data_IF_494277800529
#
_entry.id   IF_494277800529
#
_cell.length_a   1.000
_cell.length_b   1.000
_cell.length_c   1.000
_cell.angle_alpha   90.00
_cell.angle_beta   90.00
_cell.angle_gamma   90.00
#
_symmetry.space_group_name_H-M   'P 1'
#
loop_
_entity.id
_entity.type
_entity.pdbx_description
1 polymer ?
#
# COMPACT_ATOMS: atom_id res chain seq x y z
N UNK A 1 42.25 -20.93 -18.11
CA UNK A 1 42.20 -20.12 -16.87
C UNK A 1 40.46 -20.82 -17.33
N UNK A 2 40.02 -21.42 -16.02
CA UNK A 2 38.70 -21.93 -16.04
C UNK A 2 38.27 -20.84 -14.75
N UNK A 3 36.95 -20.30 -15.30
CA UNK A 3 36.36 -19.52 -14.23
C UNK A 3 35.34 -20.32 -13.64
N UNK A 4 35.48 -20.67 -12.27
CA UNK A 4 34.63 -22.20 -11.97
C UNK A 4 33.27 -20.76 -11.15
N UNK A 5 32.52 -20.78 -11.94
CA UNK A 5 30.94 -20.05 -11.60
C UNK A 5 30.37 -21.00 -10.36
N UNK A 6 31.38 -20.37 -9.05
CA UNK A 6 30.79 -20.77 -7.71
C UNK A 6 28.78 -20.60 -7.61
N UNK A 7 28.46 -21.77 -8.01
CA UNK A 7 27.19 -21.51 -7.42
C UNK A 7 26.61 -20.51 -6.26
N UNK A 8 26.40 -19.12 -6.52
CA UNK A 8 26.17 -18.11 -5.30
C UNK A 8 24.82 -19.04 -4.57
N UNK A 9 24.68 -19.53 -3.74
CA UNK A 9 24.14 -19.83 -3.00
C UNK A 9 23.03 -18.96 -2.45
N UNK A 10 21.95 -18.90 -2.98
CA UNK A 10 20.68 -17.89 -2.39
C UNK A 10 20.69 -17.93 -1.11
N UNK A 11 21.03 -17.01 -0.71
CA UNK A 11 20.52 -16.63 0.81
C UNK A 11 19.54 -16.07 1.25
N UNK A 12 18.96 -17.13 1.96
CA UNK A 12 17.95 -17.20 2.76
C UNK A 12 16.86 -15.99 3.07
N UNK A 13 15.86 -15.43 3.14
CA UNK A 13 15.36 -14.12 3.02
C UNK A 13 15.99 -13.84 4.34
N UNK A 14 16.03 -14.62 5.58
CA UNK A 14 16.39 -14.43 6.94
C UNK A 14 17.48 -14.89 7.23
N UNK A 15 18.70 -15.20 6.68
CA UNK A 15 20.15 -15.87 6.69
C UNK A 15 20.46 -15.06 8.30
N UNK A 16 19.87 -13.68 8.56
CA UNK A 16 20.14 -13.16 10.12
C UNK A 16 18.97 -12.38 9.85
N UNK A 17 18.57 -13.04 11.71
CA UNK A 17 17.72 -12.14 12.35
C UNK A 17 17.46 -10.84 12.38
N UNK A 18 18.35 -10.15 12.27
CA UNK A 18 18.88 -8.63 12.26
C UNK A 18 19.09 -7.73 10.85
N UNK A 19 18.64 -8.32 9.74
CA UNK A 19 18.66 -8.21 8.40
C UNK A 19 17.64 -6.88 7.86
N UNK A 20 16.45 -7.07 8.38
CA UNK A 20 15.42 -5.70 8.49
C UNK A 20 16.14 -4.46 9.62
N UNK A 21 16.63 -5.03 10.20
CA UNK A 21 17.21 -4.28 11.35
C UNK A 21 18.51 -2.90 10.58
N UNK A 22 19.03 -3.95 9.62
CA UNK A 22 20.39 -3.23 8.82
C UNK A 22 19.65 -2.45 7.84
N UNK A 23 19.09 -3.03 7.34
CA UNK A 23 18.24 -2.17 6.01
C UNK A 23 17.74 -0.92 6.53
N UNK A 24 16.69 -1.15 7.58
CA UNK A 24 15.94 0.23 7.93
C UNK A 24 17.15 0.68 8.43
N UNK A 25 18.43 0.94 9.41
CA UNK A 25 18.82 1.90 9.30
C UNK A 25 20.12 2.58 8.02
N UNK A 26 20.14 1.17 7.41
CA UNK A 26 21.17 2.03 6.27
C UNK A 26 19.85 3.35 5.53
N UNK A 27 18.50 2.77 5.16
CA UNK A 27 17.82 3.23 4.46
C UNK A 27 17.46 4.77 5.51
N UNK A 28 17.01 4.63 6.82
CA UNK A 28 17.08 5.85 7.38
C UNK A 28 18.56 6.94 7.84
N UNK A 29 19.62 6.59 7.91
CA UNK A 29 20.47 7.34 8.96
C UNK A 29 21.73 7.29 7.25
N UNK A 30 22.13 6.42 6.36
CA UNK A 30 23.17 6.32 5.79
C UNK A 30 22.42 6.76 4.22
N UNK A 31 21.87 6.22 3.35
CA UNK A 31 21.72 5.93 2.13
C UNK A 31 20.24 5.52 1.62
N UNK A 32 19.16 6.48 1.28
CA UNK A 32 17.68 5.30 0.46
C UNK A 32 17.72 5.06 -1.25
N UNK A 33 18.96 5.38 -1.51
CA UNK A 33 18.92 5.06 -3.10
C UNK A 33 19.75 4.62 -3.82
N UNK A 34 21.10 4.83 -2.58
CA UNK A 34 22.26 3.65 -2.79
C UNK A 34 22.60 2.48 -1.47
N UNK A 35 22.38 1.81 -2.16
CA UNK A 35 22.31 0.58 -1.29
C UNK A 35 23.73 0.03 -0.78
N UNK A 36 24.03 -0.56 0.04
CA UNK A 36 25.02 -1.67 0.42
C UNK A 36 24.81 -3.29 -0.11
N UNK A 37 25.53 -3.86 -0.37
CA UNK A 37 25.41 -5.29 -1.42
C UNK A 37 23.94 -6.21 -0.15
N UNK A 38 24.50 -5.98 1.53
CA UNK A 38 23.58 -6.53 2.28
C UNK A 38 22.16 -6.21 1.58
N UNK A 39 22.20 -4.88 2.03
CA UNK A 39 20.84 -4.12 1.66
C UNK A 39 19.99 -4.48 0.24
N UNK A 40 21.31 -4.83 -0.57
CA UNK A 40 20.32 -5.27 -1.97
C UNK A 40 20.12 -6.55 -1.57
N UNK A 41 21.16 -7.51 -1.57
CA UNK A 41 20.71 -8.98 -1.29
C UNK A 41 18.89 -9.08 -0.21
N UNK A 42 18.73 -8.13 0.53
CA UNK A 42 17.75 -8.20 1.46
C UNK A 42 16.62 -8.09 0.45
N UNK A 43 17.13 -6.97 -0.42
CA UNK A 43 15.55 -6.50 -1.20
C UNK A 43 15.31 -7.65 -2.54
N UNK A 44 16.10 -8.45 -2.74
CA UNK A 44 15.82 -9.49 -3.78
C UNK A 44 15.69 -10.20 -3.19
N UNK A 45 15.63 -10.79 -2.13
CA UNK A 45 14.81 -11.51 -1.03
C UNK A 45 13.67 -11.61 -1.02
N UNK A 46 13.38 -10.26 -0.27
CA UNK A 46 11.77 -9.26 -0.49
C UNK A 46 10.81 -9.93 -2.02
N UNK A 47 11.55 -9.17 -2.96
CA UNK A 47 10.82 -9.62 -4.37
C UNK A 47 10.67 -11.19 -4.32
N UNK A 48 11.70 -11.81 -3.90
CA UNK A 48 11.17 -13.66 -3.94
C UNK A 48 10.36 -13.90 -3.33
N UNK A 49 10.34 -13.23 -2.30
CA UNK A 49 9.07 -13.27 -1.53
C UNK A 49 7.58 -13.09 -1.95
N UNK A 50 7.85 -12.04 -2.00
CA UNK A 50 6.14 -11.48 -2.86
C UNK A 50 6.21 -12.23 -4.39
N UNK A 51 6.99 -12.69 -5.04
CA UNK A 51 6.26 -13.81 -5.80
C UNK A 51 5.94 -15.25 -5.38
N UNK A 52 6.65 -15.60 -4.12
CA UNK A 52 5.55 -16.89 -3.67
C UNK A 52 4.44 -16.39 -2.95
N UNK A 53 4.12 -15.54 -2.59
CA UNK A 53 2.68 -14.91 -1.69
C UNK A 53 1.83 -14.34 -2.61
N UNK A 54 1.59 -14.33 -4.24
CA UNK A 54 0.95 -13.91 -4.74
C UNK A 54 -0.22 -14.35 -4.32
N UNK A 55 -1.66 -13.38 -4.31
CA UNK A 55 -2.69 -13.66 -4.20
C UNK A 55 -3.36 -13.55 -5.22
N UNK A 56 -4.39 -14.11 -5.99
CA UNK A 56 -5.63 -13.16 -7.18
C UNK A 56 -6.24 -12.47 -6.34
N UNK A 57 -6.53 -11.45 -7.24
CA UNK A 57 -7.57 -9.95 -6.88
C UNK A 57 -8.45 -10.03 -8.21
N UNK A 58 -9.65 -10.12 -8.44
CA UNK A 58 -10.41 -10.17 -9.18
C UNK A 58 -10.73 -8.96 -9.65
N UNK A 59 -11.44 -8.56 -10.70
CA UNK A 59 -11.60 -6.86 -11.20
C UNK A 59 -12.96 -6.51 -10.58
N UNK A 60 -13.45 -7.44 -10.38
CA UNK A 60 -15.45 -7.46 -9.60
C UNK A 60 -15.29 -7.20 -7.75
N UNK A 61 -13.88 -6.88 -7.24
CA UNK A 61 -13.36 -7.17 -6.45
C UNK A 61 -13.44 -5.45 -5.99
N UNK A 62 -14.40 -4.91 -5.28
CA UNK A 62 -14.40 -3.41 -4.78
C UNK A 62 -13.48 -3.24 -3.37
N UNK A 63 -12.91 -2.23 -3.36
CA UNK A 63 -12.13 -1.62 -2.49
C UNK A 63 -12.53 0.08 -2.08
N UNK A 64 -12.25 0.42 -0.63
CA UNK A 64 -12.69 1.44 -0.16
C UNK A 64 -11.36 2.37 -0.12
N UNK A 65 -11.68 3.54 -0.36
CA UNK A 65 -10.65 4.89 0.32
C UNK A 65 -11.30 5.87 1.12
N UNK A 66 -11.39 6.40 2.36
CA UNK A 66 -11.86 7.15 3.26
C UNK A 66 -11.06 8.53 3.23
N UNK A 67 -11.44 9.41 3.15
CA UNK A 67 -11.03 10.93 3.52
C UNK A 67 -12.50 11.86 4.61
N UNK A 68 -11.63 12.42 5.86
CA UNK A 68 -12.20 13.16 6.78
C UNK A 68 -12.49 14.84 6.03
N UNK A 69 -13.89 15.15 6.29
CA UNK A 69 -14.01 16.52 5.41
C UNK A 69 -14.05 16.94 6.50
N UNK A 70 -13.02 17.86 6.56
CA UNK A 70 -12.53 19.17 7.58
C UNK A 70 -13.86 20.57 7.02
N UNK A 71 -14.07 21.31 8.33
CA UNK A 71 -15.01 22.28 8.42
C UNK A 71 -14.02 23.48 7.02
N UNK A 72 -13.00 23.31 6.70
CA UNK A 72 -12.59 24.38 5.72
C UNK A 72 -12.94 23.78 4.55
N UNK A 73 -12.99 22.36 4.62
CA UNK A 73 -13.50 21.67 3.27
C UNK A 73 -14.77 21.73 2.62
N UNK A 74 -15.68 22.04 3.62
CA UNK A 74 -17.31 22.23 3.13
C UNK A 74 -17.22 23.49 2.99
N UNK A 75 -16.96 24.70 2.84
CA UNK A 75 -16.49 25.88 2.33
C UNK A 75 -16.35 25.46 1.16
N UNK A 76 -15.54 25.09 1.03
CA UNK A 76 -14.78 24.95 -0.64
C UNK A 76 -16.06 23.92 -1.76
N UNK A 77 -16.32 22.75 -1.13
CA UNK A 77 -17.36 21.88 -2.02
C UNK A 77 -18.84 22.02 -2.37
N UNK A 78 -18.93 23.33 -2.36
CA UNK A 78 -20.47 24.09 -2.42
C UNK A 78 -20.33 24.30 -4.33
N UNK A 79 -20.75 22.95 -4.54
CA UNK A 79 -21.10 23.13 -6.07
C UNK A 79 -21.77 23.77 -6.72
N UNK A 80 -22.00 25.17 -7.06
CA UNK A 80 -23.02 25.79 -7.82
C UNK A 80 -23.25 24.99 -9.13
N UNK A 81 -25.04 24.02 -8.75
CA UNK A 81 -25.37 23.60 -9.52
C UNK A 81 -26.06 25.07 -10.37
N UNK A 82 -26.38 25.14 -11.98
CA UNK A 82 -27.03 26.01 -12.12
C UNK A 82 -26.25 27.51 -12.92
N UNK A 83 -25.79 27.59 -14.42
CA UNK A 83 -25.98 28.37 -14.95
C UNK A 83 -27.46 29.05 -14.96
N UNK A 84 -27.88 29.74 -14.21
CA UNK A 84 -29.26 30.48 -14.60
C UNK A 84 -29.13 32.09 -14.33
N UNK A 85 -29.94 32.44 -15.62
CA UNK A 85 -29.87 33.46 -15.50
C UNK A 85 -30.31 34.56 -14.16
N UNK A 86 -30.92 33.63 -13.03
CA UNK A 86 -31.12 34.39 -12.07
C UNK A 86 -30.80 33.69 -10.80
N UNK A 87 -29.33 34.18 -9.89
CA UNK A 87 -29.40 33.64 -8.88
C UNK A 87 -28.31 32.73 -8.60
N UNK A 88 -27.26 32.86 -7.75
CA UNK A 88 -26.56 31.86 -7.65
C UNK A 88 -27.55 30.77 -6.29
N UNK A 89 -27.95 29.78 -6.20
CA UNK A 89 -28.80 28.87 -5.27
C UNK A 89 -27.34 28.49 -4.69
N UNK A 90 -26.89 28.76 -3.06
CA UNK A 90 -26.03 28.25 -2.20
C UNK A 90 -26.71 26.88 -2.13
N UNK A 91 -26.65 25.89 -2.49
CA UNK A 91 -27.14 24.48 -1.43
C UNK A 91 -26.20 24.21 -0.62
N UNK A 92 -26.73 24.30 0.75
CA UNK A 92 -26.10 23.49 1.64
C UNK A 92 -25.77 21.79 1.92
N UNK A 93 -25.75 21.57 0.35
CA UNK A 93 -25.67 19.82 0.43
C UNK A 93 -23.82 20.04 0.70
N UNK A 94 -24.02 19.40 1.88
CA UNK A 94 -22.49 18.31 1.96
C UNK A 94 -21.93 17.49 0.69
N UNK A 95 -21.29 17.69 -0.14
CA UNK A 95 -20.81 16.61 -1.39
C UNK A 95 -19.72 16.01 -1.08
N UNK A 96 -19.50 14.93 -1.28
CA UNK A 96 -18.43 14.00 -1.72
C UNK A 96 -17.34 14.85 -1.75
N UNK A 97 -15.93 13.97 -1.91
CA UNK A 97 -14.70 14.75 -2.71
C UNK A 97 -15.05 14.19 -4.01
N UNK A 98 -14.73 15.28 -4.80
CA UNK A 98 -15.00 14.36 -6.35
C UNK A 98 -13.39 13.36 -6.53
N UNK A 99 -13.74 12.12 -7.69
CA UNK A 99 -12.85 11.26 -7.97
C UNK A 99 -11.70 11.72 -7.98
N UNK A 100 -10.98 12.98 -7.85
CA UNK A 100 -10.11 13.03 -8.48
C UNK A 100 -9.57 13.62 -7.08
N UNK A 101 -9.74 14.06 -5.94
CA UNK A 101 -9.33 14.64 -4.99
C UNK A 101 -9.34 13.45 -3.90
N UNK A 102 -9.88 11.90 -4.24
CA UNK A 102 -10.09 10.62 -3.43
C UNK A 102 -8.82 10.28 -3.99
N UNK A 103 -8.40 10.09 -4.64
CA UNK A 103 -6.73 9.60 -5.43
C UNK A 103 -5.53 10.83 -4.56
N UNK A 104 -4.92 9.85 -3.96
CA UNK A 104 -3.57 11.55 -3.85
C UNK A 104 -2.75 11.73 -4.86
N UNK A 105 -2.72 12.82 -4.64
CA UNK A 105 -1.44 13.71 -5.69
C UNK A 105 -0.59 13.70 -4.75
N UNK A 106 0.91 14.23 -6.11
CA UNK A 106 2.28 14.07 -5.19
C UNK A 106 2.48 15.30 -4.56
N UNK A 107 1.70 16.57 -4.83
CA UNK A 107 1.45 17.94 -4.23
C UNK A 107 0.91 17.64 -2.62
N UNK A 108 0.42 16.68 -2.66
CA UNK A 108 -0.87 16.38 -1.40
C UNK A 108 -0.08 15.02 -0.73
N UNK A 109 0.86 14.33 -1.23
CA UNK A 109 1.54 13.31 -0.96
C UNK A 109 2.57 13.42 0.52
N UNK A 110 2.05 13.47 1.93
CA UNK A 110 2.99 13.29 2.83
C UNK A 110 3.57 11.71 3.48
N UNK A 111 4.65 11.57 4.04
CA UNK A 111 5.16 10.33 5.02
C UNK A 111 3.89 9.63 4.69
N UNK A 112 4.36 8.39 4.58
CA UNK A 112 3.26 7.96 4.70
C UNK A 112 4.01 6.15 5.49
N UNK A 113 3.69 4.96 5.83
CA UNK A 113 3.98 3.67 5.93
C UNK A 113 4.96 2.74 4.92
N UNK A 114 4.67 3.39 3.59
CA UNK A 114 5.48 2.54 2.24
C UNK A 114 5.64 4.25 1.43
N UNK A 115 5.52 5.57 1.75
CA UNK A 115 5.84 6.21 0.78
C UNK A 115 6.49 7.39 1.83
N UNK A 116 7.70 7.87 0.95
CA UNK A 116 8.20 9.21 1.43
C UNK A 116 7.13 10.43 0.74
N UNK A 117 7.81 11.46 1.04
CA UNK A 117 6.95 12.79 0.67
C UNK A 117 6.85 13.09 -0.54
N UNK A 118 5.87 13.37 -1.49
CA UNK A 118 5.69 13.78 -3.06
C UNK A 118 5.60 12.53 -3.43
N UNK A 119 5.45 11.40 -3.09
CA UNK A 119 5.60 10.06 -3.24
C UNK A 119 4.00 9.48 -3.35
N UNK A 120 2.75 9.14 -4.29
CA UNK A 120 1.99 9.41 -4.14
C UNK A 120 1.69 7.43 -4.12
N UNK A 121 0.65 7.11 -2.88
CA UNK A 121 0.41 5.68 -2.95
C UNK A 121 -0.67 5.90 -2.51
N UNK A 122 -1.56 4.77 -3.13
CA UNK A 122 -3.07 4.52 -2.74
C UNK A 122 -3.59 3.85 -2.05
N UNK A 123 -3.55 3.88 -0.67
CA UNK A 123 -3.99 3.04 0.24
C UNK A 123 -5.24 2.82 -0.03
N UNK A 124 -5.77 1.40 0.22
CA UNK A 124 -7.10 1.08 -0.19
C UNK A 124 -7.15 0.08 1.26
N UNK A 125 -8.89 -0.25 1.30
CA UNK A 125 -9.49 -1.36 2.40
C UNK A 125 -10.21 -2.56 1.77
N UNK A 126 -10.28 -2.98 2.13
CA UNK A 126 -11.48 -4.08 2.20
C UNK A 126 -12.57 -3.92 1.93
N UNK A 127 -12.76 -3.09 2.80
CA UNK A 127 -14.82 -2.66 3.29
C UNK A 127 -14.21 -1.45 3.81
N UNK A 128 -16.09 -1.01 3.78
CA UNK A 128 -15.62 0.73 4.23
C UNK A 128 -15.40 0.74 5.29
N UNK A 129 -15.82 0.20 6.37
CA UNK A 129 -15.85 0.48 7.81
C UNK A 129 -13.90 0.51 8.52
N UNK A 130 -13.29 -0.49 8.14
CA UNK A 130 -11.98 -0.57 8.15
C UNK A 130 -11.51 1.04 7.37
N UNK A 131 -11.70 1.48 6.44
CA UNK A 131 -11.77 2.83 5.46
C UNK A 131 -11.74 4.00 6.36
N UNK A 132 -13.23 4.23 7.29
CA UNK A 132 -13.42 4.69 7.96
C UNK A 132 -12.52 4.90 9.73
N UNK A 133 -12.42 3.55 10.10
CA UNK A 133 -11.60 3.66 11.21
C UNK A 133 -9.98 3.90 10.70
N UNK A 134 -9.24 3.81 9.68
CA UNK A 134 -8.31 4.40 9.14
C UNK A 134 -8.16 6.39 9.46
N UNK A 135 -9.07 6.31 9.06
CA UNK A 135 -8.87 7.92 9.12
C UNK A 135 -9.69 8.73 10.43
N UNK A 136 -9.30 7.42 11.20
CA UNK A 136 -9.82 8.17 12.90
C UNK A 136 -11.27 8.77 12.94
N UNK A 137 -12.31 8.20 12.27
CA UNK A 137 -13.74 8.48 12.45
C UNK A 137 -14.00 9.08 13.56
N UNK A 138 -15.08 10.01 13.70
CA UNK A 138 -14.96 10.21 15.44
C UNK A 138 -17.04 10.77 15.01
N UNK A 139 -17.64 10.53 16.50
CA UNK A 139 -19.26 11.00 15.98
C UNK A 139 -19.47 12.27 15.93
N UNK A 140 -20.20 12.81 14.80
CA UNK A 140 -20.37 13.87 14.21
C UNK A 140 -19.61 14.33 12.87
N UNK A 141 -18.39 14.13 12.44
CA UNK A 141 -17.48 13.71 11.45
C UNK A 141 -18.03 13.32 10.04
N UNK A 142 -18.13 13.99 9.48
CA UNK A 142 -18.38 13.67 7.95
C UNK A 142 -17.01 12.94 6.97
N UNK A 143 -17.54 12.12 6.59
CA UNK A 143 -16.62 11.01 5.79
C UNK A 143 -16.66 11.13 4.05
N UNK A 144 -16.00 11.22 3.22
CA UNK A 144 -16.28 11.15 1.76
C UNK A 144 -15.02 9.80 1.81
N UNK A 145 -15.90 8.62 1.19
CA UNK A 145 -15.84 7.58 0.20
C UNK A 145 -15.43 7.69 -1.44
N UNK A 146 -14.50 6.89 -1.51
CA UNK A 146 -14.27 6.27 -2.83
C UNK A 146 -14.36 4.76 -3.04
N UNK A 147 -14.86 4.48 -3.73
CA UNK A 147 -15.03 2.98 -4.01
C UNK A 147 -14.06 2.84 -5.96
N UNK A 148 -13.16 1.75 -5.27
CA UNK A 148 -12.11 1.21 -6.32
C UNK A 148 -11.88 0.01 -6.53
N UNK A 149 -12.28 -0.40 -8.06
CA UNK A 149 -11.97 -1.98 -8.49
C UNK A 149 -10.97 -1.29 -9.77
N UNK A 150 -10.90 -2.61 -9.96
CA UNK A 150 -9.42 -3.12 -10.70
C UNK A 150 -9.37 -3.10 -12.17
N UNK A 151 -9.58 -2.60 -13.17
CA UNK A 151 -9.36 -3.16 -15.07
C UNK A 151 -9.66 -3.91 -15.29
N UNK A 152 -8.42 -4.78 -14.43
CA UNK A 152 -8.62 -6.52 -14.93
C UNK A 152 -7.88 -7.10 -13.67
N UNK A 153 -8.28 -8.48 -13.79
CA UNK A 153 -7.79 -9.01 -12.25
C UNK A 153 -6.18 -8.95 -13.08
N UNK A 154 -5.63 -8.86 -11.16
CA UNK A 154 -4.02 -8.33 -10.91
C UNK A 154 -3.89 -10.25 -9.64
N UNK A 155 -2.44 -10.36 -9.94
CA UNK A 155 -1.33 -10.25 -8.84
C UNK A 155 -1.11 -9.49 -7.64
N UNK A 156 -1.14 -9.49 -6.21
CA UNK A 156 -0.56 -9.00 -5.22
C UNK A 156 0.26 -9.55 -4.77
N UNK A 157 1.13 -9.09 -3.88
CA UNK A 157 1.79 -9.94 -2.65
C UNK A 157 1.37 -9.80 -1.51
N UNK A 158 0.76 -10.51 -0.79
CA UNK A 158 0.70 -10.90 0.58
C UNK A 158 1.83 -10.65 1.49
N UNK A 159 1.71 -9.57 2.09
CA UNK A 159 2.59 -9.82 3.84
C UNK A 159 1.61 -9.75 4.73
N UNK A 160 0.46 -10.75 4.49
CA UNK A 160 -0.30 -11.36 5.99
C UNK A 160 0.37 -12.60 6.68
N UNK A 161 0.42 -13.01 7.68
CA UNK A 161 0.72 -14.43 8.50
C UNK A 161 -0.04 -15.40 7.60
N UNK A 162 1.08 -16.07 7.17
CA UNK A 162 0.59 -17.32 6.72
C UNK A 162 0.89 -18.30 7.56
N UNK A 163 -0.52 -18.86 7.92
CA UNK A 163 -0.29 -20.61 8.70
C UNK A 163 0.24 -21.66 7.74
N UNK A 164 1.10 -22.18 9.29
CA UNK A 164 1.86 -23.41 8.70
C UNK A 164 1.04 -24.60 7.36
N UNK A 165 -0.35 -25.02 8.00
CA UNK A 165 -1.02 -25.32 6.89
C UNK A 165 -1.06 -24.50 5.37
N UNK A 166 -0.54 -23.37 5.44
CA UNK A 166 -1.09 -23.07 4.10
C UNK A 166 0.90 -22.82 3.36
N UNK A 167 1.55 -23.06 4.05
CA UNK A 167 2.63 -23.28 3.64
C UNK A 167 3.13 -24.58 3.23
N UNK A 168 2.74 -25.61 3.89
CA UNK A 168 2.74 -27.24 3.66
C UNK A 168 1.77 -27.68 2.41
N UNK A 169 0.70 -26.64 1.83
CA UNK A 169 0.05 -26.72 0.72
C UNK A 169 0.79 -25.72 -0.38
N UNK A 170 1.61 -25.05 -0.20
CA UNK A 170 2.44 -24.17 -1.36
C UNK A 170 3.10 -25.33 -1.85
N UNK A 171 3.70 -25.47 -3.14
CA UNK A 171 4.60 -26.61 -3.65
C UNK A 171 5.57 -25.56 -3.75
N UNK A 172 6.38 -25.40 -2.49
CA UNK A 172 7.94 -24.73 -1.99
C UNK A 172 8.60 -25.77 -1.69
N UNK A 173 9.65 -25.42 -2.36
CA UNK A 173 10.93 -26.30 -1.89
C UNK A 173 11.29 -26.19 -0.16
N UNK A 174 12.39 -27.08 -0.25
CA UNK A 174 12.46 -26.96 1.38
C UNK A 174 13.18 -25.64 2.04
N UNK A 175 14.40 -24.74 0.87
CA UNK A 175 14.40 -24.02 1.56
C UNK A 175 13.68 -22.72 1.75
N UNK A 176 12.78 -22.76 0.76
CA UNK A 176 11.46 -22.02 0.62
C UNK A 176 10.46 -21.95 1.93
N UNK A 177 10.78 -22.90 2.08
CA UNK A 177 9.91 -23.12 3.12
C UNK A 177 10.49 -22.90 4.77
N UNK A 178 11.84 -22.66 5.12
CA UNK A 178 12.76 -22.42 5.84
C UNK A 178 12.52 -20.94 5.98
N UNK A 179 12.20 -19.57 4.87
CA UNK A 179 12.19 -18.77 4.80
C UNK A 179 10.29 -18.45 5.61
N UNK A 180 9.95 -19.33 5.59
CA UNK A 180 8.51 -18.70 6.26
C UNK A 180 8.36 -18.87 7.71
N UNK A 181 9.66 -19.87 7.83
CA UNK A 181 9.30 -20.33 9.65
C UNK A 181 10.09 -19.60 10.05
N UNK A 182 11.05 -18.66 9.43
CA UNK A 182 11.52 -17.26 10.73
C UNK A 182 10.34 -16.05 10.92
N UNK A 183 9.27 -16.11 10.55
CA UNK A 183 8.16 -14.88 10.43
C UNK A 183 7.42 -15.38 11.70
#
# INVERSE_FOLDING_TARGET
>A
MNNLLIPRKKASIFEYADAFYKFSQEVQNKSRYVHSEETSRFLEAISGFCSITEIPVNNSDTYYRCRLIKPNDIINHYHYKGRGIFGRVRTNALVPFPPEEIVPAPEHSTNGRVNCDGIPVLYLSSDAETAAAECRAYKGCFLSFGEFSFKQDLKIASFSYVSQNTIDKMKLNEEQKADFNVW
#
